data_IF_397736347943
#
_entry.id   IF_397736347943
#
_cell.length_a   1.000
_cell.length_b   1.000
_cell.length_c   1.000
_cell.angle_alpha   90.00
_cell.angle_beta   90.00
_cell.angle_gamma   90.00
#
_symmetry.space_group_name_H-M   'P 1'
#
loop_
_entity.id
_entity.type
_entity.pdbx_description
1 polymer ?
#
# COMPACT_ATOMS: atom_id res chain seq x y z
N UNK A 1 -9.47 -18.54 -5.47
CA UNK A 1 -8.88 -17.44 -5.71
C UNK A 1 -6.94 -17.81 -6.31
N UNK A 2 -6.58 -17.51 -7.39
CA UNK A 2 -5.20 -17.42 -7.17
C UNK A 2 -4.70 -16.33 -6.55
N UNK A 3 -3.68 -16.27 -6.60
CA UNK A 3 -2.42 -15.41 -5.74
C UNK A 3 -2.85 -13.99 -6.31
N UNK A 4 -3.04 -13.52 -7.25
CA UNK A 4 -3.22 -12.19 -8.20
C UNK A 4 -4.98 -12.06 -7.80
N UNK A 5 -5.85 -12.85 -8.13
CA UNK A 5 -6.97 -12.26 -7.08
C UNK A 5 -7.15 -12.27 -5.64
N UNK A 6 -6.24 -12.62 -5.09
CA UNK A 6 -6.20 -13.03 -3.25
C UNK A 6 -5.42 -11.51 -3.44
N UNK A 7 -4.23 -10.93 -3.77
CA UNK A 7 -3.79 -9.68 -3.55
C UNK A 7 -5.53 -8.86 -4.10
N UNK A 8 -5.78 -9.03 -5.46
CA UNK A 8 -6.62 -7.56 -6.07
C UNK A 8 -7.23 -7.30 -4.39
N UNK A 9 -8.09 -8.66 -3.99
CA UNK A 9 -9.22 -8.82 -3.27
C UNK A 9 -8.76 -7.93 -2.06
N UNK A 10 -7.64 -8.37 -1.64
CA UNK A 10 -7.25 -7.45 -0.25
C UNK A 10 -6.97 -5.94 -0.47
N UNK A 11 -6.00 -5.73 -1.56
CA UNK A 11 -6.56 -4.53 -1.96
C UNK A 11 -6.97 -3.48 -1.96
N UNK A 12 -8.36 -4.45 -2.95
CA UNK A 12 -9.73 -3.64 -2.70
C UNK A 12 -10.24 -3.34 -1.38
N UNK A 13 -10.35 -4.51 -0.40
CA UNK A 13 -10.48 -4.28 0.66
C UNK A 13 -9.76 -3.14 1.64
N UNK A 14 -8.64 -3.08 1.46
CA UNK A 14 -7.85 -1.87 2.24
C UNK A 14 -8.39 -0.44 1.66
N UNK A 15 -8.99 -0.45 0.40
CA UNK A 15 -9.45 0.77 -0.18
C UNK A 15 -10.80 1.03 0.57
N UNK A 16 -11.69 -0.09 0.18
CA UNK A 16 -13.03 0.19 1.03
C UNK A 16 -13.16 0.88 2.10
N UNK A 17 -12.08 0.43 3.53
CA UNK A 17 -11.60 0.58 4.73
C UNK A 17 -11.26 2.15 4.49
N UNK A 18 -10.53 2.09 3.51
CA UNK A 18 -9.89 4.22 3.53
C UNK A 18 -11.25 4.79 2.93
N UNK A 19 -11.96 4.29 2.22
CA UNK A 19 -12.89 5.17 2.23
C UNK A 19 -13.91 5.60 3.20
N UNK A 20 -14.15 4.46 3.53
CA UNK A 20 -15.16 4.45 4.82
C UNK A 20 -14.93 5.67 6.19
N UNK A 21 -13.26 5.61 6.04
CA UNK A 21 -12.61 6.10 6.63
C UNK A 21 -13.06 7.78 6.74
N UNK A 22 -12.80 8.41 5.11
CA UNK A 22 -13.02 9.20 4.41
C UNK A 22 -14.53 9.99 4.56
N UNK A 23 -15.46 8.85 5.26
CA UNK A 23 -16.99 9.40 4.91
C UNK A 23 -16.74 9.56 6.65
N UNK A 24 -16.09 9.43 7.11
CA UNK A 24 -16.00 9.80 9.00
C UNK A 24 -15.53 10.97 9.20
N UNK A 25 -15.41 12.06 8.22
CA UNK A 25 -15.10 13.46 8.53
C UNK A 25 -13.08 13.40 8.69
N UNK A 26 -12.68 12.49 8.26
CA UNK A 26 -11.47 12.96 8.18
C UNK A 26 -10.81 12.99 7.23
N UNK A 27 -9.76 13.81 7.35
CA UNK A 27 -9.01 14.18 6.15
C UNK A 27 -8.33 13.05 5.54
N UNK A 28 -8.37 13.54 3.99
CA UNK A 28 -7.89 12.44 2.87
C UNK A 28 -6.05 12.46 3.50
N UNK A 29 -5.73 13.31 3.34
CA UNK A 29 -3.77 13.20 4.04
C UNK A 29 -3.50 12.33 5.14
N UNK A 30 -4.65 12.64 6.30
CA UNK A 30 -4.50 11.57 7.77
C UNK A 30 -4.80 10.09 7.14
N UNK A 31 -5.83 9.88 5.85
CA UNK A 31 -6.49 8.56 5.72
C UNK A 31 -4.79 7.99 5.54
N UNK A 32 -4.07 8.51 4.35
CA UNK A 32 -3.22 8.20 3.18
C UNK A 32 -1.85 7.54 4.18
N UNK A 33 -1.75 8.81 5.15
CA UNK A 33 -0.32 8.47 5.78
C UNK A 33 -0.79 7.89 6.78
N UNK A 34 -1.81 7.40 7.59
CA UNK A 34 -2.37 6.13 8.66
C UNK A 34 -2.00 4.82 7.87
N UNK A 35 -2.79 4.76 6.59
CA UNK A 35 -2.62 3.73 5.59
C UNK A 35 -0.89 3.18 5.88
N UNK A 36 -0.20 4.00 5.36
CA UNK A 36 1.16 4.32 4.91
C UNK A 36 1.73 3.81 6.39
N UNK A 37 1.44 4.07 7.31
CA UNK A 37 1.89 3.55 9.10
C UNK A 37 1.45 2.05 9.41
N UNK A 38 0.46 2.29 8.57
CA UNK A 38 -0.21 0.60 9.37
C UNK A 38 0.48 -0.21 8.01
N UNK A 39 0.83 -0.17 7.00
CA UNK A 39 1.55 -0.80 6.14
C UNK A 39 2.94 -1.29 6.22
N UNK A 40 3.97 0.06 6.64
CA UNK A 40 5.01 0.11 7.55
C UNK A 40 5.14 -0.95 8.83
N UNK A 41 3.99 -1.10 9.66
CA UNK A 41 4.34 -1.93 11.08
C UNK A 41 4.17 -3.51 10.66
N UNK A 42 3.11 -3.67 9.50
CA UNK A 42 2.62 -5.01 8.58
C UNK A 42 4.21 -5.45 8.09
N UNK A 43 4.92 -4.69 7.07
CA UNK A 43 6.09 -5.27 6.78
C UNK A 43 7.34 -5.46 7.45
N UNK A 44 7.00 -4.78 8.71
CA UNK A 44 8.20 -5.22 9.88
C UNK A 44 7.87 -6.55 10.24
N UNK A 45 6.71 -6.74 10.46
CA UNK A 45 5.91 -7.92 11.22
C UNK A 45 6.18 -9.47 10.41
N UNK A 46 5.77 -8.67 8.84
CA UNK A 46 6.15 -10.18 8.05
C UNK A 46 7.63 -10.26 7.70
N UNK A 47 8.73 -9.48 7.78
CA UNK A 47 10.03 -9.97 7.58
C UNK A 47 10.94 -10.01 8.90
N UNK A 48 10.47 -9.80 10.19
CA UNK A 48 11.58 -9.30 11.51
C UNK A 48 10.02 -10.71 12.79
N UNK A 49 8.94 -10.68 12.71
CA UNK A 49 8.10 -11.32 12.88
C UNK A 49 7.51 -10.08 14.52
N UNK A 50 7.03 -10.51 15.54
CA UNK A 50 5.90 -9.77 16.34
C UNK A 50 6.71 -8.39 17.23
N UNK A 51 8.08 -8.97 17.64
CA UNK A 51 9.08 -8.35 18.46
C UNK A 51 10.44 -8.26 17.86
N UNK A 52 10.55 -8.37 16.14
CA UNK A 52 11.78 -7.99 15.93
C UNK A 52 11.66 -6.71 15.38
N UNK A 53 13.09 -6.03 14.88
CA UNK A 53 12.80 -4.94 14.33
C UNK A 53 13.45 -5.24 12.36
N UNK A 54 13.81 -4.30 11.82
CA UNK A 54 14.69 -4.58 10.42
C UNK A 54 15.57 -3.89 10.89
N UNK A 55 16.45 -4.54 10.01
CA UNK A 55 18.08 -3.76 9.41
C UNK A 55 17.79 -2.81 8.95
N UNK A 56 19.28 -2.12 8.70
CA UNK A 56 19.25 -1.13 6.97
C UNK A 56 18.70 -1.64 5.83
N UNK A 57 19.24 -3.22 5.87
CA UNK A 57 19.09 -3.87 4.31
C UNK A 57 17.33 -4.11 4.77
N UNK A 58 16.80 -4.44 5.35
CA UNK A 58 15.61 -4.49 5.46
C UNK A 58 14.78 -3.03 5.13
N UNK A 59 14.88 -2.44 5.54
CA UNK A 59 14.35 -1.08 5.62
C UNK A 59 14.55 -0.95 4.20
N UNK A 60 15.59 -0.78 3.21
CA UNK A 60 16.04 -0.55 2.29
C UNK A 60 15.31 -1.12 1.19
N UNK A 61 14.92 -2.72 1.57
CA UNK A 61 14.40 -3.24 0.67
C UNK A 61 12.81 -3.05 0.76
N UNK A 62 12.10 -3.10 1.47
CA UNK A 62 10.58 -2.50 1.99
C UNK A 62 10.68 -1.04 1.28
N UNK A 63 11.80 0.04 1.09
CA UNK A 63 11.12 0.83 0.18
C UNK A 63 11.72 0.54 -1.30
N UNK A 64 12.25 -0.22 -1.38
CA UNK A 64 12.22 -0.38 -2.95
C UNK A 64 10.82 -1.00 -3.81
N UNK A 65 10.50 -2.04 -2.65
CA UNK A 65 9.23 -2.61 -3.12
C UNK A 65 8.24 -1.50 -3.08
N UNK A 66 8.17 -0.79 -2.16
CA UNK A 66 6.86 0.22 -2.11
C UNK A 66 7.29 1.35 -3.22
N UNK A 67 8.42 1.58 -3.51
CA UNK A 67 8.62 2.74 -5.07
C UNK A 67 8.23 1.55 -6.37
N UNK A 68 8.62 0.08 -6.54
CA UNK A 68 8.26 -0.02 -7.64
C UNK A 68 6.92 -0.37 -7.35
N UNK A 69 6.36 -0.15 -7.03
CA UNK A 69 4.74 -0.39 -6.68
C UNK A 69 3.82 0.74 -6.90
N UNK A 70 4.62 1.84 -6.50
CA UNK A 70 4.07 3.60 -6.87
C UNK A 70 4.24 3.74 -7.98
N UNK A 71 5.69 3.23 -8.69
CA UNK A 71 6.07 3.64 -9.79
C UNK A 71 4.99 2.73 -11.08
N UNK A 72 4.62 1.24 -10.70
CA UNK A 72 3.85 0.54 -11.62
C UNK A 72 3.03 1.47 -11.81
N UNK A 73 1.64 1.86 -10.79
CA UNK A 73 0.44 2.12 -10.44
C UNK A 73 0.47 3.63 -11.17
N UNK A 74 1.79 4.56 -11.10
CA UNK A 74 1.69 5.92 -12.32
C UNK A 74 1.76 5.11 -13.67
N UNK A 75 2.44 4.42 -14.16
CA UNK A 75 2.08 3.65 -15.31
C UNK A 75 1.19 3.31 -15.60
N UNK A 76 0.43 2.42 -14.81
CA UNK A 76 -1.04 2.18 -15.42
C UNK A 76 -2.05 3.42 -15.70
N UNK A 77 -1.97 4.27 -14.38
CA UNK A 77 -2.69 6.03 -14.67
C UNK A 77 -2.40 6.31 -15.46
N UNK A 78 -1.33 6.55 -16.20
CA UNK A 78 -0.89 7.58 -17.04
C UNK A 78 -1.37 7.13 -18.79
N UNK A 79 -1.23 5.41 -18.74
CA UNK A 79 -1.69 4.65 -19.85
C UNK A 79 -3.57 4.92 -19.78
N UNK A 80 -4.06 4.73 -18.45
CA UNK A 80 -5.40 5.12 -18.58
C UNK A 80 -5.93 6.71 -19.09
N UNK A 81 -5.23 7.63 -18.85
CA UNK A 81 -5.29 9.01 -18.98
C UNK A 81 -5.05 9.17 -20.68
N UNK A 82 -3.87 8.68 -21.06
CA UNK A 82 -3.94 8.63 -22.84
C UNK A 82 -4.84 7.67 -23.39
N UNK A 83 -5.17 7.03 -22.52
CA UNK A 83 -6.53 5.58 -23.72
C UNK A 83 -7.91 7.09 -23.72
N UNK A 84 -7.68 7.87 -22.64
CA UNK A 84 -9.19 8.46 -22.63
C UNK A 84 -9.04 9.75 -24.16
N UNK A 85 -8.07 10.01 -24.41
CA UNK A 85 -7.98 10.76 -25.54
C UNK A 85 -7.34 10.47 -27.04
#
# INVERSE_FOLDING_TARGET
MNDQEKHMYCTNKFIELANDLKKEDIEIAMVSGSLMTASCIYATYVAAGNDGALESSGVDKVVQIYRRTLEHHQAVKKAQEQAKN
#
